data_IF_219406839805
#
_entry.id   IF_219406839805
#
_cell.length_a   1.000
_cell.length_b   1.000
_cell.length_c   1.000
_cell.angle_alpha   90.00
_cell.angle_beta   90.00
_cell.angle_gamma   90.00
#
_symmetry.space_group_name_H-M   'P 1'
#
loop_
_entity.id
_entity.type
_entity.pdbx_description
1 polymer ?
#
# COMPACT_ATOMS: atom_id res chain seq x y z
N UNK A 1 -0.97 -17.18 -37.51
CA UNK A 1 -1.01 -15.87 -36.78
C UNK A 1 -2.14 -15.73 -35.87
N UNK A 2 -1.88 -15.57 -33.91
CA UNK A 2 -2.95 -15.30 -33.33
C UNK A 2 -3.88 -14.29 -33.31
N UNK A 3 -5.08 -14.49 -32.83
CA UNK A 3 -5.98 -13.22 -32.67
C UNK A 3 -6.35 -12.96 -31.14
N UNK A 4 -6.45 -11.18 -31.13
CA UNK A 4 -7.23 -11.01 -29.60
C UNK A 4 -8.35 -9.91 -29.93
N UNK A 5 -9.40 -9.81 -29.43
CA UNK A 5 -10.17 -8.96 -29.44
C UNK A 5 -10.47 -8.04 -27.86
N UNK A 6 -10.06 -6.85 -28.16
CA UNK A 6 -9.73 -5.59 -27.34
C UNK A 6 -10.81 -4.79 -27.20
N UNK A 7 -12.11 -4.49 -26.24
CA UNK A 7 -13.15 -3.85 -26.31
C UNK A 7 -12.49 -2.48 -25.88
N UNK A 8 -13.01 -1.66 -26.05
CA UNK A 8 -12.96 -0.23 -25.81
C UNK A 8 -14.20 0.50 -25.61
N UNK A 9 -14.18 1.14 -25.17
CA UNK A 9 -15.64 2.50 -24.68
C UNK A 9 -15.52 3.63 -25.47
N UNK A 10 -16.47 4.00 -26.34
CA UNK A 10 -16.35 5.02 -27.34
C UNK A 10 -17.56 5.75 -26.60
N UNK A 11 -17.19 7.10 -26.27
CA UNK A 11 -18.16 8.20 -25.95
C UNK A 11 -18.85 8.93 -27.02
N UNK A 12 -17.85 8.59 -27.72
CA UNK A 12 -19.03 9.02 -28.69
C UNK A 12 -20.15 8.49 -29.59
N UNK A 13 -20.44 7.39 -29.03
CA UNK A 13 -21.49 6.38 -29.42
C UNK A 13 -21.23 6.19 -31.06
N UNK A 14 -19.86 5.93 -31.17
CA UNK A 14 -19.87 5.03 -32.98
C UNK A 14 -19.16 3.96 -32.51
N UNK A 15 -19.74 2.86 -33.40
CA UNK A 15 -19.36 1.36 -33.20
C UNK A 15 -18.36 1.67 -34.41
N UNK A 16 -17.34 0.85 -33.86
CA UNK A 16 -16.18 0.84 -35.14
C UNK A 16 -15.12 -0.52 -34.68
N UNK A 17 -14.56 -0.89 -35.98
CA UNK A 17 -13.81 -1.98 -35.89
C UNK A 17 -12.08 -1.79 -36.25
N UNK A 18 -11.62 -1.57 -35.20
CA UNK A 18 -10.28 -1.51 -35.97
C UNK A 18 -8.92 -2.68 -35.78
N UNK A 19 -7.58 -2.70 -36.76
CA UNK A 19 -6.75 -3.84 -36.73
C UNK A 19 -5.72 -3.32 -36.39
N UNK A 20 -4.78 -4.01 -35.35
CA UNK A 20 -3.60 -3.57 -34.71
C UNK A 20 -2.61 -5.02 -35.26
N UNK A 21 -1.07 -4.88 -35.32
CA UNK A 21 -0.03 -5.96 -35.40
C UNK A 21 0.52 -5.63 -34.37
N UNK A 22 1.21 -6.66 -33.36
CA UNK A 22 2.46 -6.75 -32.79
C UNK A 22 3.46 -6.26 -33.86
N UNK A 23 4.83 -6.28 -32.80
CA UNK A 23 5.91 -5.52 -33.74
C UNK A 23 6.47 -6.66 -34.89
N UNK A 24 6.17 -8.42 -34.41
CA UNK A 24 6.82 -9.07 -35.08
C UNK A 24 5.38 -9.81 -36.05
N UNK A 25 4.68 -9.16 -36.31
CA UNK A 25 3.03 -9.84 -37.16
C UNK A 25 2.24 -10.93 -36.71
N UNK A 26 3.01 -11.45 -35.72
CA UNK A 26 2.57 -12.49 -35.01
C UNK A 26 1.31 -12.63 -34.16
N UNK A 27 1.10 -11.46 -33.98
CA UNK A 27 -0.64 -11.51 -33.41
C UNK A 27 -1.11 -10.18 -33.51
N UNK A 28 -2.63 -10.24 -34.27
CA UNK A 28 -3.41 -9.34 -34.53
C UNK A 28 -4.54 -8.94 -33.42
N UNK A 29 -4.26 -7.88 -33.30
CA UNK A 29 -5.54 -7.24 -32.53
C UNK A 29 -6.70 -6.12 -33.15
N UNK A 30 -7.71 -7.47 -32.72
CA UNK A 30 -9.07 -6.35 -33.18
C UNK A 30 -9.71 -5.55 -31.98
N UNK A 31 -9.26 -4.04 -32.48
CA UNK A 31 -10.39 -3.41 -31.48
C UNK A 31 -11.55 -3.24 -31.85
N UNK A 32 -12.54 -3.26 -30.62
CA UNK A 32 -13.65 -3.00 -30.89
C UNK A 32 -14.25 -1.61 -29.86
N UNK A 33 -14.66 -0.92 -30.92
CA UNK A 33 -15.13 0.49 -30.12
C UNK A 33 -16.68 0.47 -30.23
N UNK A 34 -17.31 0.22 -28.96
CA UNK A 34 -18.47 0.21 -29.02
C UNK A 34 -18.98 1.69 -27.68
N UNK A 35 -19.97 1.34 -28.07
CA UNK A 35 -20.97 2.80 -27.20
C UNK A 35 -21.21 2.50 -25.79
N UNK A 36 -20.81 3.16 -24.67
CA UNK A 36 -20.45 2.74 -23.50
C UNK A 36 -21.92 1.66 -22.79
N UNK A 37 -23.17 1.80 -22.92
CA UNK A 37 -24.22 1.12 -23.37
C UNK A 37 -24.26 -0.06 -23.55
N UNK A 38 -22.85 -0.63 -24.85
CA UNK A 38 -23.16 -2.01 -25.09
C UNK A 38 -21.92 -2.55 -24.67
N UNK A 39 -21.17 -2.01 -23.54
CA UNK A 39 -20.20 -2.59 -22.80
C UNK A 39 -20.51 -3.20 -21.70
N UNK A 40 -21.47 -3.42 -21.18
CA UNK A 40 -22.32 -3.49 -19.54
C UNK A 40 -22.38 -4.93 -20.01
N UNK A 41 -22.50 -5.85 -21.02
CA UNK A 41 -22.39 -7.39 -21.72
C UNK A 41 -20.99 -7.65 -21.77
N UNK A 42 -20.17 -6.74 -21.58
CA UNK A 42 -18.57 -7.42 -21.52
C UNK A 42 -17.50 -7.17 -20.57
N UNK A 43 -17.93 -6.02 -19.64
CA UNK A 43 -17.07 -5.99 -18.12
C UNK A 43 -18.26 -6.85 -16.93
N UNK A 44 -19.38 -7.42 -17.33
CA UNK A 44 -20.29 -7.99 -16.01
C UNK A 44 -19.59 -9.40 -16.05
N UNK A 45 -19.15 -9.90 -15.23
CA UNK A 45 -18.43 -11.75 -15.17
C UNK A 45 -19.83 -11.94 -14.73
N UNK A 46 -20.37 -12.97 -15.40
CA UNK A 46 -21.60 -13.73 -15.05
C UNK A 46 -20.98 -14.65 -14.09
N UNK A 47 -21.39 -14.84 -13.09
CA UNK A 47 -21.39 -15.71 -11.85
C UNK A 47 -21.10 -17.12 -12.54
N UNK A 48 -20.46 -17.73 -12.30
CA UNK A 48 -20.49 -19.43 -12.54
C UNK A 48 -20.77 -20.29 -13.40
N UNK A 49 -21.26 -19.74 -14.80
CA UNK A 49 -21.97 -20.95 -15.78
C UNK A 49 -20.76 -20.89 -17.27
N UNK A 50 -20.22 -19.67 -17.73
CA UNK A 50 -19.48 -19.69 -18.46
C UNK A 50 -18.26 -19.24 -18.50
N UNK A 51 -17.32 -19.78 -17.88
CA UNK A 51 -16.15 -19.63 -18.19
C UNK A 51 -15.07 -20.02 -19.52
N UNK A 52 -15.80 -21.10 -20.00
CA UNK A 52 -15.28 -21.55 -21.15
C UNK A 52 -15.77 -20.67 -22.38
N UNK A 53 -16.80 -19.77 -22.43
CA UNK A 53 -17.32 -18.92 -23.84
C UNK A 53 -16.68 -17.87 -23.97
N UNK A 54 -16.09 -17.10 -22.85
CA UNK A 54 -15.09 -15.25 -23.15
C UNK A 54 -13.43 -15.67 -23.16
N UNK A 55 -13.06 -16.38 -24.16
CA UNK A 55 -12.00 -16.32 -24.84
C UNK A 55 -11.79 -14.64 -25.45
N UNK A 56 -10.64 -14.03 -25.11
CA UNK A 56 -10.28 -12.26 -25.54
C UNK A 56 -8.56 -12.81 -26.48
N UNK A 57 -8.40 -14.17 -26.28
CA UNK A 57 -6.87 -14.90 -27.03
C UNK A 57 -7.29 -15.73 -27.89
N UNK A 58 -6.74 -15.98 -29.00
CA UNK A 58 -7.13 -16.79 -29.91
C UNK A 58 -6.09 -17.63 -30.69
N UNK A 59 -5.90 -19.10 -30.94
CA UNK A 59 -4.79 -19.29 -31.87
C UNK A 59 -4.55 -18.90 -33.11
N UNK A 60 -5.96 -18.98 -33.80
CA UNK A 60 -5.79 -18.73 -34.98
C UNK A 60 -7.19 -18.35 -35.45
N UNK A 61 -7.19 -17.56 -36.72
CA UNK A 61 -8.45 -16.91 -37.65
C UNK A 61 -9.69 -18.15 -36.75
N UNK A 62 -9.78 -19.43 -37.01
CA UNK A 62 -11.16 -20.46 -36.77
C UNK A 62 -11.19 -20.44 -35.86
N UNK A 63 -10.58 -20.25 -34.54
CA UNK A 63 -11.13 -20.17 -32.87
C UNK A 63 -11.82 -18.57 -33.20
N UNK A 64 -11.33 -17.92 -33.57
CA UNK A 64 -12.07 -16.73 -33.49
C UNK A 64 -13.24 -16.69 -33.64
N UNK A 65 -13.58 -17.38 -35.27
CA UNK A 65 -14.89 -16.71 -35.98
C UNK A 65 -15.81 -17.52 -35.27
N UNK A 66 -15.52 -19.12 -34.60
CA UNK A 66 -16.25 -19.98 -33.72
C UNK A 66 -16.87 -19.42 -32.76
N UNK A 67 -15.53 -18.55 -31.84
CA UNK A 67 -15.99 -17.50 -30.79
C UNK A 67 -17.03 -16.56 -31.06
N UNK A 68 -16.65 -15.74 -31.77
CA UNK A 68 -17.59 -14.50 -32.12
C UNK A 68 -19.15 -14.68 -32.34
N UNK A 69 -19.23 -16.11 -33.08
CA UNK A 69 -20.79 -16.79 -33.12
C UNK A 69 -21.24 -16.36 -31.74
N UNK A 70 -20.77 -16.39 -30.29
CA UNK A 70 -21.07 -16.27 -29.29
C UNK A 70 -21.66 -14.98 -28.83
N UNK A 71 -20.53 -14.15 -29.33
CA UNK A 71 -20.94 -12.83 -29.17
C UNK A 71 -22.33 -12.20 -29.42
N UNK A 72 -22.12 -12.55 -30.84
CA UNK A 72 -22.94 -12.00 -31.82
C UNK A 72 -24.42 -12.14 -31.36
N UNK A 73 -24.74 -13.22 -30.10
CA UNK A 73 -26.08 -13.56 -29.70
C UNK A 73 -26.03 -12.37 -28.47
N UNK A 74 -25.50 -11.64 -28.50
CA UNK A 74 -25.88 -10.76 -27.06
C UNK A 74 -25.36 -9.07 -27.14
N UNK A 75 -25.36 -9.30 -29.04
CA UNK A 75 -25.14 -7.86 -29.65
C UNK A 75 -26.17 -7.79 -30.30
N UNK A 76 -26.84 -6.35 -30.85
CA UNK A 76 -27.32 -6.00 -31.56
C UNK A 76 -27.76 -6.06 -33.52
N UNK A 77 -28.36 -6.06 -34.10
CA UNK A 77 -28.72 -6.33 -35.10
C UNK A 77 -27.32 -5.24 -35.98
N UNK A 78 -27.35 -3.87 -35.77
CA UNK A 78 -26.19 -2.79 -36.16
C UNK A 78 -24.44 -3.07 -36.18
N UNK A 79 -24.79 -3.82 -34.73
CA UNK A 79 -23.10 -4.37 -34.26
C UNK A 79 -22.98 -5.72 -35.26
N UNK A 80 -23.78 -6.18 -35.33
CA UNK A 80 -23.31 -8.08 -35.83
C UNK A 80 -23.61 -7.32 -37.96
N UNK A 81 -23.82 -6.33 -38.26
CA UNK A 81 -23.60 -5.93 -39.55
C UNK A 81 -22.80 -5.21 -39.93
N UNK A 82 -22.22 -4.61 -39.00
CA UNK A 82 -20.37 -4.38 -39.00
C UNK A 82 -19.65 -4.84 -38.79
N UNK A 83 -19.81 -6.04 -37.67
CA UNK A 83 -18.71 -7.06 -37.54
C UNK A 83 -18.20 -7.58 -38.92
N UNK A 84 -19.89 -8.28 -39.02
CA UNK A 84 -19.82 -9.20 -40.69
C UNK A 84 -19.17 -8.43 -41.66
N UNK A 85 -19.09 -6.92 -41.83
CA UNK A 85 -18.74 -5.97 -43.23
C UNK A 85 -17.39 -6.06 -42.38
N UNK A 86 -16.78 -6.33 -41.23
CA UNK A 86 -15.56 -5.84 -41.25
C UNK A 86 -14.61 -7.26 -41.26
N UNK A 87 -14.63 -8.54 -40.70
CA UNK A 87 -14.90 -9.87 -40.98
C UNK A 87 -14.82 -10.16 -43.10
N UNK A 88 -15.84 -9.51 -43.60
CA UNK A 88 -15.58 -9.83 -44.98
C UNK A 88 -14.45 -9.02 -45.20
N UNK A 89 -13.82 -8.22 -44.90
CA UNK A 89 -12.84 -7.32 -45.37
C UNK A 89 -11.45 -7.16 -44.62
N UNK A 90 -11.38 -8.60 -43.79
CA UNK A 90 -10.57 -8.25 -42.53
C UNK A 90 -8.90 -8.55 -42.91
N UNK A 91 -8.83 -9.36 -44.39
CA UNK A 91 -7.60 -8.90 -45.40
C UNK A 91 -7.29 -8.08 -45.91
N UNK A 92 -7.93 -7.12 -46.09
CA UNK A 92 -7.86 -5.31 -46.70
C UNK A 92 -7.20 -4.90 -45.57
N UNK A 93 -8.12 -5.05 -43.86
CA UNK A 93 -7.95 -4.23 -43.18
C UNK A 93 -6.69 -4.62 -42.76
N UNK A 94 -6.55 -5.70 -42.48
CA UNK A 94 -4.94 -6.31 -42.07
C UNK A 94 -3.63 -5.81 -42.82
N UNK A 95 -3.85 -5.26 -44.13
CA UNK A 95 -2.70 -4.82 -45.27
C UNK A 95 -3.06 -3.73 -45.03
N UNK A 96 -4.05 -2.52 -44.51
CA UNK A 96 -4.09 -1.74 -44.02
C UNK A 96 -2.92 -1.35 -42.98
N UNK A 97 -3.53 -2.01 -41.88
CA UNK A 97 -2.59 -1.99 -40.56
C UNK A 97 -1.16 -1.92 -40.71
N UNK A 98 -0.81 -3.43 -41.82
CA UNK A 98 0.43 -3.23 -41.17
C UNK A 98 1.23 -2.23 -42.50
N UNK A 99 0.77 -1.49 -43.34
CA UNK A 99 0.22 -0.09 -44.19
C UNK A 99 1.08 0.97 -43.22
N UNK A 100 0.21 1.09 -42.16
CA UNK A 100 0.30 2.17 -41.56
C UNK A 100 0.74 2.07 -40.52
N UNK A 101 1.65 0.63 -39.93
CA UNK A 101 2.73 0.24 -39.70
C UNK A 101 3.88 0.78 -39.38
N UNK A 102 3.83 0.58 -41.29
CA UNK A 102 5.52 0.93 -41.64
C UNK A 102 5.29 2.38 -42.05
N UNK A 103 4.63 3.17 -42.07
CA UNK A 103 5.07 4.36 -42.20
C UNK A 103 4.93 5.30 -40.49
N UNK A 104 4.08 5.12 -39.66
CA UNK A 104 4.34 4.90 -38.67
C UNK A 104 5.79 4.72 -38.05
N UNK A 105 6.32 3.44 -37.63
CA UNK A 105 7.65 3.25 -38.00
C UNK A 105 8.81 3.91 -38.47
N UNK A 106 8.53 4.51 -39.69
CA UNK A 106 9.32 5.67 -40.85
C UNK A 106 9.44 7.03 -39.93
N UNK A 107 8.03 7.42 -39.34
CA UNK A 107 8.17 8.27 -38.47
C UNK A 107 8.32 8.79 -37.19
N UNK A 108 8.48 7.24 -36.50
CA UNK A 108 8.63 7.49 -35.46
C UNK A 108 10.16 7.98 -34.45
N UNK A 109 10.15 9.12 -34.43
CA UNK A 109 11.64 9.14 -33.49
C UNK A 109 12.52 7.85 -32.97
N UNK A 110 13.15 7.15 -33.18
CA UNK A 110 14.16 5.70 -32.93
C UNK A 110 14.11 6.23 -31.23
N UNK A 111 13.15 5.90 -30.20
CA UNK A 111 13.14 5.73 -28.92
C UNK A 111 14.52 5.49 -28.92
N UNK A 112 15.23 6.19 -28.22
CA UNK A 112 16.75 5.70 -27.68
C UNK A 112 16.67 4.99 -26.33
N UNK A 113 17.27 3.65 -26.46
CA UNK A 113 17.29 2.61 -25.44
C UNK A 113 17.40 3.68 -24.08
N UNK A 114 16.52 3.21 -22.83
CA UNK A 114 16.85 3.66 -21.58
C UNK A 114 17.81 3.98 -21.32
N UNK A 115 18.34 5.42 -20.32
CA UNK A 115 19.52 5.27 -20.54
C UNK A 115 19.92 5.45 -18.51
N UNK A 116 20.67 4.76 -18.02
CA UNK A 116 21.19 4.45 -16.67
C UNK A 116 21.37 5.65 -15.96
N UNK A 117 20.64 6.59 -15.33
CA UNK A 117 21.26 8.02 -14.37
C UNK A 117 22.50 8.21 -13.87
N UNK A 118 22.67 9.20 -13.77
CA UNK A 118 24.23 9.11 -13.39
C UNK A 118 24.26 9.74 -11.66
N UNK A 119 24.61 8.75 -10.73
CA UNK A 119 24.45 9.03 -9.52
C UNK A 119 25.68 10.21 -8.74
N UNK A 120 25.32 11.41 -9.00
CA UNK A 120 26.52 12.03 -7.90
C UNK A 120 26.95 11.84 -6.45
N UNK A 121 25.33 11.69 -6.04
CA UNK A 121 26.27 11.66 -4.34
C UNK A 121 25.00 10.77 -3.81
N UNK A 122 25.07 9.71 -2.98
CA UNK A 122 24.27 8.83 -2.29
C UNK A 122 24.31 9.69 -0.83
N UNK A 123 23.15 9.72 0.01
CA UNK A 123 23.00 10.39 1.08
C UNK A 123 22.48 8.84 1.48
N UNK A 124 23.36 7.57 2.48
CA UNK A 124 22.64 6.96 3.02
C UNK A 124 22.03 7.28 4.17
N UNK A 125 21.08 8.64 4.36
CA UNK A 125 20.38 8.86 5.60
C UNK A 125 19.74 7.54 6.39
N UNK A 126 20.65 6.70 6.83
CA UNK A 126 20.23 6.02 7.84
C UNK A 126 19.38 6.82 8.93
N UNK A 127 18.24 7.01 8.95
CA UNK A 127 17.51 8.16 9.64
C UNK A 127 17.13 7.08 10.77
N UNK A 128 17.66 5.86 10.93
CA UNK A 128 16.87 4.75 12.34
C UNK A 128 18.42 5.36 13.18
N UNK A 129 19.48 5.03 12.21
CA UNK A 129 20.41 4.69 13.13
C UNK A 129 21.44 5.68 14.44
N UNK A 130 21.20 7.19 13.80
CA UNK A 130 22.29 8.41 14.26
C UNK A 130 21.16 8.68 15.09
N UNK A 131 19.96 8.15 15.46
CA UNK A 131 18.65 9.07 16.02
C UNK A 131 18.16 8.09 17.53
N UNK A 132 18.81 6.69 17.25
CA UNK A 132 18.02 5.85 18.28
C UNK A 132 18.55 6.00 19.75
N UNK A 133 19.17 7.16 20.00
CA UNK A 133 19.74 7.29 21.08
C UNK A 133 19.24 8.73 21.68
N UNK A 134 18.34 9.32 20.93
CA UNK A 134 17.67 10.16 21.68
C UNK A 134 16.19 10.65 21.83
N UNK A 135 15.53 9.52 22.08
CA UNK A 135 14.06 9.19 22.66
C UNK A 135 14.10 9.66 24.06
N UNK A 136 13.07 10.99 24.16
CA UNK A 136 12.50 11.48 25.63
C UNK A 136 11.42 11.26 25.81
N UNK A 137 11.19 10.55 27.00
CA UNK A 137 9.70 10.49 27.13
C UNK A 137 9.04 11.73 27.81
N UNK A 138 7.27 11.37 27.65
CA UNK A 138 6.36 12.29 28.08
C UNK A 138 6.68 13.13 29.17
N UNK A 139 6.75 12.13 30.32
CA UNK A 139 7.43 12.90 31.43
C UNK A 139 8.61 13.68 31.91
N UNK A 140 9.42 12.97 30.84
CA UNK A 140 10.86 14.05 30.99
C UNK A 140 10.93 15.60 29.80
N UNK A 141 9.98 14.90 29.08
CA UNK A 141 9.99 16.27 28.26
C UNK A 141 8.79 17.58 28.91
N UNK A 142 8.47 17.23 29.77
CA UNK A 142 7.57 17.83 30.80
C UNK A 142 8.69 18.70 31.59
N UNK A 143 9.51 17.59 32.67
CA UNK A 143 9.93 18.06 33.42
C UNK A 143 11.32 18.92 33.11
N UNK A 144 12.41 18.32 31.81
CA UNK A 144 13.45 18.97 31.75
C UNK A 144 13.18 20.03 30.82
N UNK A 145 12.19 20.08 29.85
CA UNK A 145 12.11 21.49 28.68
C UNK A 145 11.45 22.47 29.27
N UNK A 146 10.39 22.49 30.46
CA UNK A 146 9.59 22.92 31.33
C UNK A 146 8.49 23.39 29.96
N UNK A 147 7.95 22.26 29.17
CA UNK A 147 6.43 22.14 28.36
C UNK A 147 5.47 21.87 28.98
N UNK A 148 4.49 23.11 28.80
CA UNK A 148 3.25 23.06 29.23
C UNK A 148 2.56 21.82 28.99
N UNK A 149 2.81 20.83 28.13
CA UNK A 149 1.94 20.16 27.51
C UNK A 149 3.21 18.86 27.05
N UNK A 150 3.55 17.88 27.30
CA UNK A 150 4.33 16.76 26.37
C UNK A 150 4.68 16.42 24.72
N UNK A 151 3.05 17.10 24.82
CA UNK A 151 3.15 17.46 23.40
C UNK A 151 2.69 18.44 22.55
N UNK A 152 4.39 19.93 22.68
CA UNK A 152 3.90 21.04 21.86
C UNK A 152 4.06 20.81 20.38
N UNK A 153 3.23 21.81 20.01
CA UNK A 153 2.39 21.85 18.48
C UNK A 153 3.62 21.84 17.71
N UNK A 154 5.01 21.59 17.24
CA UNK A 154 5.67 21.27 16.66
C UNK A 154 5.22 20.19 15.14
N UNK A 155 5.00 20.35 14.42
CA UNK A 155 4.39 20.03 12.92
C UNK A 155 5.53 18.82 12.52
N UNK A 156 6.88 18.68 13.06
CA UNK A 156 7.63 17.68 12.91
C UNK A 156 7.58 16.26 13.90
N UNK A 157 7.94 15.30 13.19
CA UNK A 157 8.21 14.13 13.66
C UNK A 157 9.80 14.47 13.76
N UNK A 158 9.42 15.64 14.53
CA UNK A 158 11.27 15.07 15.91
C UNK A 158 11.78 14.13 16.13
N UNK A 159 12.79 12.72 15.79
CA UNK A 159 12.90 12.00 16.46
C UNK A 159 13.25 11.62 18.06
N UNK A 160 13.42 13.24 18.75
CA UNK A 160 12.93 13.34 20.07
C UNK A 160 11.85 12.85 20.86
N UNK A 161 10.81 13.21 20.06
CA UNK A 161 9.40 13.27 20.27
C UNK A 161 8.38 11.93 19.59
N UNK A 162 9.01 10.90 19.30
CA UNK A 162 8.21 9.70 18.53
C UNK A 162 8.27 8.19 19.61
N UNK A 163 6.88 8.63 19.87
CA UNK A 163 6.75 8.12 21.08
C UNK A 163 5.84 6.58 20.27
N UNK A 164 5.57 7.23 19.04
CA UNK A 164 5.20 5.49 18.46
C UNK A 164 6.08 4.62 18.48
N UNK A 165 7.26 5.04 17.45
CA UNK A 165 8.82 4.24 17.38
C UNK A 165 9.01 3.30 18.33
N UNK A 166 8.99 4.53 20.03
CA UNK A 166 9.68 3.97 21.00
C UNK A 166 8.96 2.99 21.77
N UNK A 167 7.53 3.35 21.31
CA UNK A 167 6.51 1.98 22.08
C UNK A 167 6.86 0.68 21.33
N UNK A 168 6.88 0.52 20.24
CA UNK A 168 6.76 -0.22 19.11
C UNK A 168 8.56 -0.99 19.47
N UNK A 169 9.55 -0.54 19.01
CA UNK A 169 10.65 -1.13 19.63
C UNK A 169 11.26 -0.70 21.03
N UNK A 170 10.74 -0.67 21.96
CA UNK A 170 10.86 -0.65 23.20
C UNK A 170 12.27 0.50 23.71
N UNK A 171 12.20 1.37 22.98
CA UNK A 171 13.64 2.42 23.78
C UNK A 171 13.63 2.65 24.55
N UNK A 172 14.23 2.89 25.56
CA UNK A 172 14.40 3.63 26.46
C UNK A 172 14.62 5.45 26.88
N UNK A 173 13.91 5.86 27.41
CA UNK A 173 14.31 7.12 27.67
C UNK A 173 15.52 7.70 27.53
N UNK A 174 16.32 8.46 26.41
CA UNK A 174 18.00 8.60 27.09
C UNK A 174 17.59 9.43 28.80
N UNK A 175 17.20 10.52 28.96
CA UNK A 175 17.17 11.13 30.19
C UNK A 175 17.01 10.39 31.30
N UNK A 176 15.70 9.54 31.80
CA UNK A 176 15.50 8.51 32.84
C UNK A 176 15.60 7.03 32.65
N UNK A 177 16.36 6.49 31.71
CA UNK A 177 16.58 5.33 31.06
C UNK A 177 15.20 4.05 31.34
N UNK A 178 14.10 4.96 31.56
CA UNK A 178 13.16 3.93 31.96
C UNK A 178 12.12 4.11 30.25
N UNK A 179 11.80 2.69 30.07
CA UNK A 179 10.79 2.54 29.15
C UNK A 179 9.40 3.15 28.98
N UNK A 180 8.89 3.38 27.51
CA UNK A 180 8.27 4.80 27.41
C UNK A 180 6.22 4.63 28.47
N UNK A 181 6.99 3.96 29.55
CA UNK A 181 5.61 4.28 30.16
C UNK A 181 4.70 5.00 30.68
N UNK A 182 5.30 6.68 30.72
CA UNK A 182 4.45 7.61 30.90
C UNK A 182 3.41 8.06 29.92
N UNK A 183 3.48 7.47 28.72
CA UNK A 183 2.93 7.86 27.49
C UNK A 183 1.32 7.60 27.83
N UNK A 184 1.39 5.99 28.77
CA UNK A 184 0.09 5.65 29.41
C UNK A 184 -1.06 6.99 30.06
N UNK A 185 0.13 7.84 30.51
CA UNK A 185 -0.44 8.90 31.55
C UNK A 185 -1.21 10.30 30.52
N UNK A 186 -0.67 10.20 29.26
CA UNK A 186 -0.95 11.21 28.36
C UNK A 186 -1.49 10.72 27.39
N UNK A 187 -2.13 9.84 26.86
CA UNK A 187 -3.13 9.08 25.53
C UNK A 187 -3.67 9.92 24.79
N UNK A 188 -4.51 10.72 25.58
CA UNK A 188 -5.01 11.67 24.86
C UNK A 188 -4.27 12.41 24.03
N UNK A 189 -3.45 13.37 24.59
CA UNK A 189 -2.38 14.11 24.35
C UNK A 189 -1.96 13.48 23.23
N UNK A 190 -1.16 12.27 23.23
CA UNK A 190 -0.37 11.29 22.12
C UNK A 190 -1.38 11.16 21.20
N UNK A 191 -2.74 10.82 21.53
CA UNK A 191 -3.58 10.63 20.33
C UNK A 191 -3.50 11.65 19.07
N UNK A 192 -3.64 12.79 19.68
CA UNK A 192 -3.85 14.27 19.28
C UNK A 192 -2.54 14.60 18.07
N UNK A 193 -1.16 13.92 19.13
CA UNK A 193 0.04 14.20 18.30
C UNK A 193 0.12 13.43 16.82
N UNK A 194 -0.50 11.84 17.28
CA UNK A 194 -0.43 11.25 16.05
C UNK A 194 -1.76 11.59 14.97
N UNK A 195 -2.72 11.73 15.33
CA UNK A 195 -3.80 12.19 14.64
C UNK A 195 -3.42 13.68 13.81
N UNK A 196 -2.45 14.44 14.29
CA UNK A 196 -1.89 15.86 13.65
C UNK A 196 -1.06 15.26 12.31
N UNK A 197 0.02 14.13 12.37
CA UNK A 197 0.69 13.77 11.55
C UNK A 197 -0.19 12.94 10.17
N UNK A 198 -1.14 12.46 10.44
CA UNK A 198 -2.00 11.62 9.65
C UNK A 198 -3.12 12.82 8.95
N UNK A 199 -3.58 13.75 9.32
CA UNK A 199 -3.99 15.10 9.04
C UNK A 199 -3.05 15.25 8.04
N UNK A 200 -2.05 15.69 8.35
CA UNK A 200 -0.66 16.36 7.85
C UNK A 200 -0.61 15.73 6.41
N UNK A 201 -0.57 14.71 6.77
CA UNK A 201 -0.15 14.00 5.47
C UNK A 201 1.26 14.39 4.54
N UNK A 202 1.88 14.77 5.47
CA UNK A 202 3.75 15.83 4.81
C UNK A 202 4.35 14.65 4.63
N UNK A 203 5.12 14.43 2.86
CA UNK A 203 5.67 13.12 2.82
C UNK A 203 5.37 11.86 2.99
N UNK A 204 4.44 11.88 3.52
CA UNK A 204 4.25 10.41 4.03
C UNK A 204 4.50 9.99 5.28
N UNK A 205 4.90 10.87 6.45
CA UNK A 205 5.67 11.21 7.44
C UNK A 205 4.97 9.64 8.45
N UNK A 206 3.28 9.32 8.54
CA UNK A 206 2.93 8.11 9.36
C UNK A 206 3.69 6.75 8.99
N UNK A 207 4.56 6.86 7.73
CA UNK A 207 5.27 5.76 7.59
C UNK A 207 6.35 5.43 8.48
N UNK A 208 7.08 6.73 8.98
CA UNK A 208 8.20 7.00 9.75
C UNK A 208 7.70 6.18 11.38
N UNK A 209 6.42 6.29 11.53
CA UNK A 209 6.49 5.17 13.05
C UNK A 209 6.78 3.99 12.62
N UNK A 210 6.98 2.99 11.42
CA UNK A 210 7.58 1.67 11.72
C UNK A 210 9.35 2.01 11.34
N UNK A 211 9.85 1.11 11.25
CA UNK A 211 11.43 1.36 11.16
C UNK A 211 11.64 1.77 9.40
N UNK A 212 10.76 2.06 8.72
CA UNK A 212 11.27 3.22 7.55
C UNK A 212 12.38 3.47 7.29
N UNK A 213 13.13 3.56 5.99
CA UNK A 213 14.53 4.13 5.60
C UNK A 213 14.22 4.63 4.60
N UNK A 214 14.97 5.90 4.58
CA UNK A 214 15.56 7.12 3.76
C UNK A 214 16.59 6.87 3.04
N UNK A 215 16.25 7.02 1.69
CA UNK A 215 17.37 7.41 0.54
C UNK A 215 17.13 8.44 -0.30
N UNK A 216 18.41 9.32 0.00
CA UNK A 216 18.49 10.53 -0.77
C UNK A 216 19.51 10.51 -2.01
N UNK A 217 19.21 10.71 -2.96
CA UNK A 217 19.99 10.51 -4.00
C UNK A 217 20.23 12.03 -4.51
N UNK A 218 21.13 12.38 -5.39
CA UNK A 218 21.51 13.34 -6.35
C UNK A 218 21.67 12.52 -7.28
N UNK A 219 21.00 12.54 -8.79
CA UNK A 219 20.69 12.25 -9.93
C UNK A 219 21.25 13.33 -11.16
N UNK A 220 22.01 12.97 -12.37
CA UNK A 220 21.89 13.72 -13.18
C UNK A 220 21.04 13.14 -14.41
N UNK A 221 20.35 14.00 -14.70
CA UNK A 221 19.39 13.18 -15.85
C UNK A 221 19.83 13.40 -17.09
N UNK A 222 18.98 12.83 -18.34
CA UNK A 222 19.62 13.14 -19.67
C UNK A 222 18.65 13.57 -20.63
N UNK A 223 18.94 14.47 -21.31
CA UNK A 223 17.48 15.09 -21.97
C UNK A 223 17.28 14.02 -23.63
N UNK A 224 15.58 14.10 -23.67
CA UNK A 224 15.12 13.22 -24.77
C UNK A 224 15.72 12.01 -24.56
N UNK A 225 15.93 11.46 -23.67
CA UNK A 225 15.67 10.09 -23.11
C UNK A 225 15.08 9.55 -21.71
N UNK A 226 14.66 8.01 -21.74
CA UNK A 226 14.04 7.54 -20.52
C UNK A 226 15.27 7.49 -20.12
N UNK A 227 15.29 8.25 -18.71
CA UNK A 227 16.31 7.98 -17.73
C UNK A 227 15.77 6.78 -16.54
N UNK A 228 16.35 6.15 -16.39
CA UNK A 228 16.54 4.51 -15.94
C UNK A 228 17.18 4.61 -14.45
N UNK A 229 16.46 4.43 -13.26
CA UNK A 229 16.92 4.38 -12.00
C UNK A 229 16.53 2.93 -11.26
N UNK A 230 17.74 2.45 -11.34
CA UNK A 230 18.19 0.93 -10.68
C UNK A 230 18.16 0.92 -9.12
N UNK A 231 17.40 0.65 -8.43
CA UNK A 231 17.31 0.63 -6.56
C UNK A 231 18.65 -0.35 -6.37
N UNK A 232 18.83 -1.09 -7.24
CA UNK A 232 19.81 -2.17 -6.33
C UNK A 232 21.12 -1.77 -6.46
N UNK A 233 21.72 -0.88 -7.72
CA UNK A 233 22.50 0.21 -7.05
C UNK A 233 22.74 0.68 -6.31
N UNK A 234 21.79 1.40 -5.69
CA UNK A 234 21.54 2.29 -4.19
C UNK A 234 21.82 1.60 -3.13
N UNK A 235 21.63 0.11 -3.41
CA UNK A 235 21.88 -0.35 -2.01
C UNK A 235 20.25 -0.90 -1.58
N UNK A 236 19.01 -0.49 -2.34
CA UNK A 236 17.83 -1.30 -1.95
C UNK A 236 17.64 -2.65 -2.19
N UNK A 237 17.13 -3.47 -1.54
CA UNK A 237 17.60 -5.31 -1.81
C UNK A 237 15.67 -5.72 -2.50
N UNK A 238 16.16 -6.47 -3.13
CA UNK A 238 14.88 -7.19 -3.74
C UNK A 238 13.58 -7.00 -3.17
N UNK A 239 13.81 -7.51 -2.06
CA UNK A 239 12.68 -8.47 -1.03
C UNK A 239 12.61 -6.80 -0.38
N UNK A 240 12.96 -5.71 -0.42
CA UNK A 240 12.92 -4.28 0.27
C UNK A 240 11.28 -3.47 -0.06
N UNK A 241 10.29 -3.38 0.48
CA UNK A 241 9.09 -2.58 -0.07
C UNK A 241 9.51 -1.34 -0.10
N UNK A 242 9.23 -0.60 -1.75
CA UNK A 242 9.10 0.82 -1.66
C UNK A 242 7.61 1.67 -1.47
N UNK A 243 7.93 2.65 -0.28
CA UNK A 243 6.71 3.13 0.21
C UNK A 243 6.16 4.35 -0.89
N UNK A 244 6.99 5.26 -0.93
CA UNK A 244 6.77 6.66 -1.54
C UNK A 244 8.26 7.06 -2.28
N UNK A 245 8.41 7.90 -3.37
CA UNK A 245 9.47 8.58 -3.60
C UNK A 245 8.95 10.51 -3.91
N UNK A 246 9.78 10.84 -3.76
CA UNK A 246 9.49 12.55 -3.98
C UNK A 246 10.79 12.90 -4.50
N UNK A 247 10.30 13.35 -5.92
CA UNK A 247 11.33 13.73 -6.84
C UNK A 247 11.25 15.05 -6.94
N UNK A 248 12.63 15.78 -7.03
CA UNK A 248 12.77 16.97 -6.87
C UNK A 248 13.39 18.10 -8.00
N UNK A 249 13.26 18.59 -8.72
CA UNK A 249 14.15 19.50 -9.37
C UNK A 249 15.38 20.13 -8.91
N UNK A 250 16.61 20.36 -9.51
CA UNK A 250 17.74 21.24 -9.05
C UNK A 250 17.90 21.68 -9.90
N UNK A 251 17.57 21.78 -10.90
CA UNK A 251 17.97 22.60 -12.29
C UNK A 251 16.81 22.26 -13.64
N UNK A 252 16.65 22.15 -14.87
CA UNK A 252 16.24 22.13 -15.53
C UNK A 252 15.08 21.39 -15.60
N UNK A 253 15.04 20.31 -15.40
CA UNK A 253 14.59 19.20 -15.58
C UNK A 253 13.71 18.89 -14.69
N UNK A 254 12.28 18.50 -14.52
CA UNK A 254 11.32 18.08 -14.09
C UNK A 254 11.07 17.13 -14.19
N UNK A 255 11.46 15.81 -13.80
CA UNK A 255 11.15 14.61 -14.03
C UNK A 255 9.54 13.49 -14.04
N UNK A 256 9.43 13.44 -15.04
CA UNK A 256 8.12 12.59 -14.75
C UNK A 256 8.46 11.07 -15.00
N UNK A 257 7.30 10.32 -13.75
CA UNK A 257 7.15 8.89 -14.09
C UNK A 257 6.90 8.16 -14.84
N UNK A 258 7.04 7.40 -15.46
CA UNK A 258 7.05 6.75 -16.80
C UNK A 258 5.96 5.75 -16.21
N UNK A 259 4.73 5.51 -15.68
CA UNK A 259 3.85 4.35 -15.53
C UNK A 259 3.18 3.86 -16.68
N UNK A 260 2.63 2.84 -16.55
CA UNK A 260 1.62 2.17 -17.36
C UNK A 260 0.36 2.97 -17.58
N UNK A 261 -0.44 2.99 -18.64
CA UNK A 261 -1.55 3.95 -18.89
C UNK A 261 -2.91 3.31 -17.81
N UNK A 262 -2.68 2.39 -16.93
CA UNK A 262 -4.26 2.02 -15.97
C UNK A 262 -3.66 3.05 -14.46
N UNK A 263 -5.06 3.98 -15.19
CA UNK A 263 -4.86 4.82 -13.67
C UNK A 263 -4.98 4.42 -12.01
N UNK A 264 -5.49 3.05 -12.13
CA UNK A 264 -6.17 2.47 -11.04
C UNK A 264 -5.18 1.13 -10.11
N UNK A 265 -3.94 0.88 -11.47
CA UNK A 265 -3.09 0.22 -10.61
C UNK A 265 -1.89 0.94 -9.80
N UNK A 266 -1.29 0.86 -8.30
CA UNK A 266 -0.42 1.02 -8.02
C UNK A 266 1.02 0.67 -8.73
N UNK A 267 2.03 1.31 -8.88
CA UNK A 267 3.15 1.64 -8.89
C UNK A 267 3.56 0.42 -8.58
N UNK A 268 4.12 -0.18 -9.57
CA UNK A 268 5.03 -1.84 -9.18
C UNK A 268 6.20 -1.65 -9.25
N UNK A 269 6.90 -1.42 -8.18
CA UNK A 269 8.32 -1.43 -8.03
C UNK A 269 9.07 -2.82 -7.37
N UNK A 270 8.36 -3.72 -8.19
CA UNK A 270 9.26 -4.83 -8.09
C UNK A 270 10.43 -5.42 -8.81
N UNK A 271 10.28 -4.79 -9.85
CA UNK A 271 11.00 -4.82 -10.80
C UNK A 271 12.85 -4.06 -10.53
N UNK A 272 12.19 -3.29 -9.31
CA UNK A 272 13.50 -2.36 -8.83
C UNK A 272 13.80 -1.27 -9.92
N UNK A 273 13.48 -0.90 -10.92
CA UNK A 273 13.58 -0.23 -12.10
C UNK A 273 12.58 1.03 -11.99
N UNK A 274 12.92 2.20 -12.15
CA UNK A 274 12.17 3.34 -12.22
C UNK A 274 12.56 4.18 -13.27
N UNK A 275 11.58 4.19 -14.45
CA UNK A 275 11.99 4.72 -15.45
C UNK A 275 11.09 6.54 -15.39
N UNK A 276 11.53 7.42 -15.67
CA UNK A 276 11.48 8.90 -15.94
C UNK A 276 11.80 9.15 -17.25
N UNK A 277 10.58 10.10 -17.43
CA UNK A 277 10.72 11.05 -18.95
C UNK A 277 11.34 11.88 -18.57
N UNK A 278 12.07 13.01 -18.46
CA UNK A 278 12.81 14.68 -18.19
C UNK A 278 11.97 15.65 -19.12
N UNK A 279 11.36 16.41 -18.47
CA UNK A 279 10.45 17.83 -18.52
C UNK A 279 11.27 18.72 -18.44
N UNK A 280 11.58 19.54 -19.50
CA UNK A 280 12.29 20.97 -19.42
C UNK A 280 11.39 22.30 -18.55
N UNK A 281 11.95 22.71 -17.78
CA UNK A 281 10.42 23.15 -16.97
C UNK A 281 11.37 24.26 -16.58
N UNK A 282 12.92 24.83 -16.73
CA UNK A 282 13.74 26.45 -16.71
C UNK A 282 14.65 26.16 -17.60
N UNK A 283 14.54 27.06 -18.66
CA UNK A 283 15.57 27.57 -20.12
C UNK A 283 16.86 27.82 -19.26
N UNK A 284 16.84 28.36 -18.16
CA UNK A 284 17.77 29.25 -17.82
C UNK A 284 18.85 28.79 -17.10
N UNK A 285 18.52 27.31 -16.35
CA UNK A 285 19.60 26.78 -15.80
C UNK A 285 19.96 25.93 -17.04
N UNK A 286 21.49 25.50 -16.35
CA UNK A 286 22.29 24.35 -17.38
C UNK A 286 22.43 23.18 -16.16
N UNK A 287 21.81 23.06 -15.48
CA UNK A 287 21.56 21.82 -14.51
C UNK A 287 20.72 20.52 -14.98
N UNK A 288 21.28 19.47 -15.35
CA UNK A 288 20.02 18.77 -15.46
C UNK A 288 20.10 17.89 -14.10
N UNK A 289 20.33 18.14 -12.84
CA UNK A 289 20.39 17.36 -11.59
C UNK A 289 18.94 17.63 -11.01
N UNK A 290 18.80 16.58 -10.72
CA UNK A 290 17.29 15.77 -9.79
C UNK A 290 17.84 14.98 -8.52
N UNK A 291 17.02 15.36 -7.66
CA UNK A 291 17.26 15.02 -5.61
C UNK A 291 16.14 13.99 -6.01
N UNK A 292 16.15 12.90 -5.25
CA UNK A 292 15.18 11.52 -5.14
C UNK A 292 15.56 11.05 -3.78
N UNK A 293 14.45 11.32 -3.16
CA UNK A 293 14.70 11.08 -1.83
C UNK A 293 13.06 9.54 -1.78
N UNK A 294 14.04 8.51 -1.41
CA UNK A 294 13.58 6.98 -1.70
C UNK A 294 12.78 6.43 -0.31
N UNK A 295 11.59 5.90 0.32
CA UNK A 295 11.45 5.93 1.32
C UNK A 295 10.92 4.15 1.63
N UNK A 296 11.17 3.26 2.08
CA UNK A 296 11.51 2.05 1.63
C UNK A 296 11.64 1.16 3.39
N UNK A 297 11.18 -0.09 3.34
CA UNK A 297 11.22 -1.07 4.44
C UNK A 297 11.78 -2.41 4.13
N UNK A 298 12.11 -2.80 4.85
CA UNK A 298 12.94 -4.20 4.94
C UNK A 298 12.12 -5.36 5.12
N UNK A 299 12.76 -5.94 4.37
CA UNK A 299 11.79 -7.76 4.77
C UNK A 299 10.98 -7.65 6.07
N UNK A 300 12.38 -8.23 6.64
CA UNK A 300 12.27 -8.01 7.94
C UNK A 300 10.72 -7.38 9.03
N UNK A 301 11.13 -6.11 8.93
CA UNK A 301 10.06 -4.84 9.16
C UNK A 301 8.67 -5.24 8.66
N UNK A 302 8.48 -5.72 7.55
CA UNK A 302 7.26 -5.64 6.97
C UNK A 302 6.58 -6.78 7.11
N UNK A 303 7.48 -8.21 8.01
CA UNK A 303 6.30 -9.42 8.21
C UNK A 303 6.50 -8.87 9.67
N UNK A 304 7.42 -8.11 10.67
CA UNK A 304 6.67 -7.98 11.89
C UNK A 304 5.88 -6.76 12.34
N UNK A 305 5.66 -6.34 11.32
CA UNK A 305 3.93 -5.35 11.26
C UNK A 305 3.63 -5.29 9.91
N UNK A 306 3.53 -6.24 9.37
CA UNK A 306 2.58 -6.56 7.94
C UNK A 306 1.18 -6.19 8.36
N UNK A 307 0.39 -6.38 9.21
CA UNK A 307 -1.00 -5.45 9.30
C UNK A 307 -1.01 -3.99 9.71
N UNK A 308 -0.41 -3.70 10.19
CA UNK A 308 -0.12 -2.12 10.85
C UNK A 308 0.41 -1.84 9.15
N UNK A 309 1.67 -1.88 8.63
CA UNK A 309 2.02 -1.53 7.18
C UNK A 309 0.65 -1.55 5.66
N UNK A 310 0.06 -2.50 5.55
CA UNK A 310 -1.26 -2.54 4.88
C UNK A 310 -1.72 -1.71 5.55
N UNK A 311 -2.33 -0.86 6.67
CA UNK A 311 -3.33 -0.11 6.63
C UNK A 311 -2.50 1.36 6.55
N UNK A 312 -1.34 1.23 6.78
CA UNK A 312 -0.92 2.97 6.30
C UNK A 312 -0.89 2.99 5.01
N UNK A 313 -0.40 2.24 4.03
CA UNK A 313 -1.25 2.12 2.62
C UNK A 313 -2.48 2.05 2.16
N UNK A 314 -3.01 1.44 2.94
CA UNK A 314 -4.88 1.79 2.23
C UNK A 314 -5.03 2.80 2.95
N UNK A 315 -4.46 3.81 3.85
CA UNK A 315 -5.17 4.87 4.54
C UNK A 315 -4.31 6.08 3.40
N UNK A 316 -2.78 5.83 2.71
CA UNK A 316 -2.63 6.94 1.83
C UNK A 316 -2.89 6.61 0.26
N UNK A 317 -3.80 5.35 0.11
CA UNK A 317 -4.89 5.57 -1.14
C UNK A 317 -5.91 5.55 -1.02
N UNK A 318 -6.26 6.23 0.38
CA UNK A 318 -7.80 5.87 0.08
C UNK A 318 -8.81 4.91 0.35
N UNK A 319 -8.30 3.36 0.35
CA UNK A 319 -8.70 2.54 0.46
C UNK A 319 -9.14 2.12 1.58
N UNK A 320 -10.65 2.96 1.99
CA UNK A 320 -11.18 2.35 3.09
C UNK A 320 -11.28 1.06 3.37
N UNK A 321 -12.21 -0.13 2.55
CA UNK A 321 -11.61 -1.55 3.07
C UNK A 321 -10.79 -2.15 3.46
N UNK A 322 -9.39 -1.93 2.60
CA UNK A 322 -8.46 -2.42 2.91
C UNK A 322 -7.97 -1.61 4.44
N UNK A 323 -8.04 -0.44 4.55
CA UNK A 323 -7.82 -0.04 5.87
C UNK A 323 -8.79 -0.67 6.94
N UNK A 324 -9.90 -0.67 7.20
CA UNK A 324 -10.85 -1.15 8.12
C UNK A 324 -10.42 -2.77 8.49
N UNK A 325 -9.86 -3.60 7.46
CA UNK A 325 -9.58 -5.18 7.05
C UNK A 325 -8.46 -5.38 8.03
N UNK A 326 -7.07 -4.57 7.27
CA UNK A 326 -6.39 -3.87 8.17
C UNK A 326 -5.54 -3.58 9.44
N UNK A 327 -6.11 -2.20 10.03
CA UNK A 327 -5.94 -1.61 11.10
C UNK A 327 -7.18 -2.82 11.93
N UNK A 328 -8.32 -3.66 11.86
CA UNK A 328 -8.67 -4.50 12.54
C UNK A 328 -7.75 -5.75 12.79
N UNK A 329 -6.91 -6.03 12.20
CA UNK A 329 -6.28 -7.51 12.30
C UNK A 329 -4.71 -7.13 12.93
N UNK A 330 -4.66 -5.72 12.93
CA UNK A 330 -3.52 -5.40 13.46
C UNK A 330 -3.67 -5.94 14.87
N UNK A 331 -4.65 -4.93 15.67
CA UNK A 331 -5.29 -5.05 17.13
C UNK A 331 -5.51 -6.58 17.47
N UNK A 332 -6.13 -7.45 16.34
CA UNK A 332 -6.46 -8.73 16.91
C UNK A 332 -5.61 -9.96 16.95
N UNK A 333 -4.19 -9.55 15.99
CA UNK A 333 -2.95 -10.21 16.21
C UNK A 333 -2.17 -10.13 17.45
N UNK A 334 -1.55 -8.50 17.68
CA UNK A 334 -1.06 -8.39 18.88
C UNK A 334 -2.07 -8.94 20.07
N UNK A 335 -3.44 -8.52 20.43
CA UNK A 335 -4.15 -8.71 21.64
C UNK A 335 -4.37 -11.02 21.41
N UNK A 336 -4.06 -11.25 20.59
CA UNK A 336 -4.64 -12.48 20.80
C UNK A 336 -3.14 -13.26 21.31
N UNK A 337 -1.79 -12.13 20.68
CA UNK A 337 -0.61 -12.71 21.20
C UNK A 337 -0.56 -12.21 23.12
N UNK A 338 -1.22 -11.27 23.01
CA UNK A 338 -1.11 -10.82 25.11
C UNK A 338 -1.96 -12.08 25.18
N UNK A 339 -2.90 -12.38 25.03
CA UNK A 339 -4.12 -13.27 25.63
C UNK A 339 -3.27 -14.72 25.62
N UNK A 340 -2.80 -15.00 25.11
CA UNK A 340 -2.08 -16.64 24.50
C UNK A 340 -0.50 -16.48 25.50
N UNK A 341 0.18 -15.85 25.79
CA UNK A 341 1.28 -15.43 26.59
C UNK A 341 0.95 -15.45 28.20
N UNK A 342 -0.47 -14.46 28.59
CA UNK A 342 -0.81 -14.33 29.83
C UNK A 342 -1.61 -15.64 30.14
N UNK A 343 -2.06 -16.01 29.30
CA UNK A 343 -3.29 -17.15 29.58
C UNK A 343 -2.71 -18.65 29.35
N UNK A 344 -2.22 -19.04 28.73
CA UNK A 344 -1.07 -20.22 28.85
C UNK A 344 -0.03 -20.75 30.33
N UNK A 345 -0.51 -21.42 30.95
CA UNK A 345 0.23 -21.64 31.88
C UNK A 345 1.67 -22.13 31.43
N UNK A 346 2.47 -22.08 32.99
CA UNK A 346 4.32 -22.45 32.33
C UNK A 346 4.04 -23.79 32.87
N UNK A 347 5.07 -24.47 32.11
CA UNK A 347 5.63 -26.30 32.56
C UNK A 347 5.08 -26.69 33.78
N UNK A 348 5.44 -26.17 34.70
CA UNK A 348 5.40 -26.38 36.05
C UNK A 348 3.92 -26.15 36.95
N UNK A 349 2.68 -25.41 36.20
CA UNK A 349 2.16 -25.03 36.47
C UNK A 349 0.72 -26.17 36.60
N UNK A 350 0.58 -26.89 35.06
CA UNK A 350 -0.29 -27.50 34.50
C UNK A 350 0.00 -28.82 34.04
N UNK A 351 -1.00 -29.92 34.76
CA UNK A 351 -0.62 -31.46 34.35
C UNK A 351 -1.43 -31.19 32.86
N UNK A 352 -0.48 -31.31 32.09
CA UNK A 352 -0.24 -31.78 30.44
C UNK A 352 1.42 -31.51 29.96
N UNK A 353 1.39 -31.94 28.56
CA UNK A 353 2.41 -31.46 27.46
C UNK A 353 2.08 -29.74 27.11
N UNK A 354 3.26 -29.29 26.99
CA UNK A 354 3.20 -27.66 26.60
C UNK A 354 2.73 -27.50 25.59
N UNK A 355 2.77 -28.37 24.43
CA UNK A 355 2.06 -28.07 23.08
C UNK A 355 0.65 -28.19 23.24
N UNK A 356 -0.03 -29.09 24.45
CA UNK A 356 -1.37 -28.79 23.80
C UNK A 356 -1.99 -28.16 24.82
N UNK A 357 -1.03 -27.31 25.88
CA UNK A 357 -1.61 -26.34 26.32
C UNK A 357 -1.93 -25.07 25.08
N UNK A 358 -0.56 -24.15 24.93
CA UNK A 358 -1.06 -23.31 23.92
C UNK A 358 -1.69 -23.51 22.83
N UNK A 359 -2.33 -24.85 22.23
CA UNK A 359 -3.07 -25.21 21.24
C UNK A 359 -4.80 -25.37 22.22
N UNK A 360 -4.10 -25.72 23.07
CA UNK A 360 -6.13 -25.62 24.19
C UNK A 360 -6.24 -24.07 24.42
N UNK A 361 -5.65 -23.27 24.69
CA UNK A 361 -5.57 -21.72 25.01
C UNK A 361 -6.28 -21.05 23.76
N UNK A 362 -5.33 -21.49 22.55
CA UNK A 362 -5.51 -20.88 21.23
C UNK A 362 -6.99 -20.83 20.32
N UNK A 363 -7.43 -22.42 20.92
CA UNK A 363 -8.76 -22.98 20.99
C UNK A 363 -9.73 -22.22 21.72
N UNK A 364 -9.65 -22.22 22.91
CA UNK A 364 -10.43 -20.88 23.85
C UNK A 364 -10.12 -19.72 23.53
N UNK A 365 -9.66 -18.86 23.15
CA UNK A 365 -9.42 -17.59 22.59
C UNK A 365 -10.31 -17.53 20.98
N UNK A 366 -9.81 -18.56 20.46
CA UNK A 366 -10.60 -18.35 18.85
C UNK A 366 -11.71 -18.23 18.83
N UNK A 367 -13.00 -19.68 19.65
CA UNK A 367 -13.63 -19.98 19.84
C UNK A 367 -14.98 -19.50 20.47
N UNK A 368 -14.35 -19.32 22.06
CA UNK A 368 -15.37 -18.88 22.97
C UNK A 368 -14.68 -17.61 23.88
N UNK A 369 -13.66 -17.31 23.96
CA UNK A 369 -13.46 -15.80 24.50
C UNK A 369 -12.77 -14.70 23.06
N UNK A 370 -13.54 -15.06 22.20
CA UNK A 370 -13.18 -14.11 20.68
C UNK A 370 -12.59 -12.83 21.16
N UNK A 371 -12.42 -12.43 19.56
CA UNK A 371 -11.61 -10.45 19.43
C UNK A 371 -12.67 -9.56 20.17
N UNK A 372 -13.63 -10.12 20.79
CA UNK A 372 -14.29 -8.98 20.93
C UNK A 372 -14.36 -8.76 22.67
N UNK A 373 -14.26 -10.41 23.26
CA UNK A 373 -14.31 -10.61 24.80
C UNK A 373 -12.84 -10.02 25.16
N UNK A 374 -11.69 -10.21 24.21
CA UNK A 374 -10.23 -9.80 24.63
C UNK A 374 -10.11 -8.29 24.48
N UNK A 375 -10.83 -7.87 23.83
CA UNK A 375 -10.53 -6.27 24.00
C UNK A 375 -11.40 -5.80 24.86
N UNK A 376 -12.39 -6.22 25.29
CA UNK A 376 -13.22 -5.50 26.29
C UNK A 376 -13.08 -5.77 27.83
N UNK A 377 -12.42 -7.28 28.22
CA UNK A 377 -12.61 -7.78 29.19
C UNK A 377 -11.03 -8.11 29.51
N UNK A 378 -10.82 -9.01 28.60
CA UNK A 378 -9.58 -10.09 29.00
C UNK A 378 -8.21 -8.98 29.55
N UNK A 379 -8.48 -7.95 28.24
CA UNK A 379 -7.04 -6.78 28.44
C UNK A 379 -6.69 -6.60 29.60
N UNK A 380 -8.24 -5.90 30.04
CA UNK A 380 -8.33 -5.22 31.57
C UNK A 380 -8.12 -6.07 32.74
N UNK A 381 -8.50 -7.52 32.42
CA UNK A 381 -8.10 -8.26 33.89
C UNK A 381 -6.64 -8.69 33.19
N UNK A 382 -5.57 -8.99 32.63
CA UNK A 382 -4.68 -9.46 32.22
C UNK A 382 -3.83 -7.87 32.86
N UNK A 383 -3.81 -6.72 32.49
CA UNK A 383 -3.53 -5.44 32.58
C UNK A 383 -3.51 -5.31 34.33
N UNK A 384 -4.53 -6.19 35.03
CA UNK A 384 -4.40 -5.71 36.18
C UNK A 384 -4.29 -6.41 37.26
N UNK A 385 -3.85 -8.03 36.91
CA UNK A 385 -3.00 -8.99 37.17
C UNK A 385 -1.58 -8.70 37.38
N UNK A 386 -1.02 -7.92 36.05
CA UNK A 386 0.17 -7.93 35.70
C UNK A 386 1.23 -6.32 35.88
N UNK A 387 0.14 -5.92 36.81
CA UNK A 387 0.01 -4.38 36.99
C UNK A 387 1.00 -3.74 35.60
N UNK A 388 0.02 -3.89 34.93
CA UNK A 388 0.37 -3.10 33.61
C UNK A 388 -0.34 -2.33 33.69
N UNK A 389 0.13 -0.60 32.84
CA UNK A 389 -0.82 0.00 32.70
C UNK A 389 -2.13 -0.27 31.66
N UNK A 390 -3.30 0.68 31.87
CA UNK A 390 -4.13 0.36 31.09
C UNK A 390 -4.56 1.52 29.71
N UNK A 391 -5.09 0.50 28.44
CA UNK A 391 -5.42 1.49 27.88
C UNK A 391 -7.01 2.28 27.79
N UNK A 392 -6.81 3.60 27.28
CA UNK A 392 -8.19 4.70 27.67
C UNK A 392 -9.22 4.11 26.89
N UNK A 393 -10.51 4.14 27.68
CA UNK A 393 -11.65 4.01 27.07
C UNK A 393 -11.94 4.49 26.08
N UNK A 394 -11.44 5.59 25.49
CA UNK A 394 -11.89 6.75 24.00
C UNK A 394 -10.54 5.75 23.19
N UNK A 395 -10.11 5.43 23.42
CA UNK A 395 -9.20 4.55 22.03
C UNK A 395 -9.95 3.67 22.09
N UNK A 396 -10.64 2.63 22.95
CA UNK A 396 -10.95 1.53 23.03
C UNK A 396 -12.14 1.17 22.05
N UNK A 397 -12.55 2.69 22.37
CA UNK A 397 -14.00 2.57 21.68
C UNK A 397 -13.81 2.54 20.44
N UNK A 398 -12.63 3.68 20.29
CA UNK A 398 -12.66 3.20 18.27
C UNK A 398 -12.11 2.42 17.92
N UNK A 399 -11.25 1.23 18.30
CA UNK A 399 -11.06 -0.01 17.70
C UNK A 399 -12.71 -0.48 17.86
N UNK A 400 -13.68 -0.86 18.86
CA UNK A 400 -14.84 -1.59 18.61
C UNK A 400 -15.37 -0.85 17.62
N UNK A 401 -15.31 0.27 17.15
CA UNK A 401 -16.30 1.09 15.71
C UNK A 401 -15.46 -0.22 14.82
N UNK A 402 -13.90 0.36 14.45
CA UNK A 402 -13.42 -0.35 13.24
C UNK A 402 -13.81 -2.16 13.25
N UNK A 403 -14.00 -2.68 14.60
CA UNK A 403 -14.66 -3.60 14.55
C UNK A 403 -15.70 -4.31 13.96
N UNK A 404 -16.16 -3.16 14.54
CA UNK A 404 -17.61 -3.70 13.71
C UNK A 404 -18.02 -3.17 12.29
N UNK A 405 -17.52 -2.18 11.76
CA UNK A 405 -17.20 -1.70 10.64
C UNK A 405 -16.32 -3.00 9.66
N UNK A 406 -15.79 -3.36 9.80
CA UNK A 406 -14.57 -4.84 9.53
C UNK A 406 -15.92 -5.94 9.44
N UNK A 407 -17.14 -6.16 10.40
CA UNK A 407 -17.87 -7.40 10.44
C UNK A 407 -19.03 -6.67 9.29
N UNK A 408 -19.31 -5.70 8.89
CA UNK A 408 -20.25 -5.04 7.84
C UNK A 408 -19.21 -5.34 6.39
N UNK A 409 -17.61 -5.53 6.14
CA UNK A 409 -16.97 -5.80 4.92
C UNK A 409 -17.37 -7.39 4.99
N UNK A 410 -17.10 -8.25 6.16
CA UNK A 410 -16.89 -9.46 5.98
C UNK A 410 -18.42 -10.20 5.46
N UNK A 411 -19.32 -9.46 5.73
CA UNK A 411 -20.81 -9.69 5.69
C UNK A 411 -21.25 -9.33 4.16
N UNK A 412 -21.02 -8.14 3.84
CA UNK A 412 -21.41 -7.70 2.79
C UNK A 412 -20.77 -6.79 1.27
N UNK A 413 -19.26 -7.46 1.92
CA UNK A 413 -18.47 -7.32 0.96
C UNK A 413 -17.87 -5.86 0.77
N UNK A 414 -18.35 -5.03 1.57
CA UNK A 414 -18.08 -3.37 1.70
C UNK A 414 -18.75 -2.71 3.07
N UNK A 415 -17.81 -1.60 3.77
CA UNK A 415 -18.48 -0.79 4.64
C UNK A 415 -19.90 -0.54 4.24
N UNK A 416 -20.86 0.00 5.23
CA UNK A 416 -22.06 0.11 5.48
C UNK A 416 -22.02 1.43 4.91
N UNK A 417 -21.33 2.44 5.67
CA UNK A 417 -21.22 3.97 5.44
C UNK A 417 -19.62 4.43 4.65
N UNK A 418 -20.01 5.37 3.71
CA UNK A 418 -18.74 5.75 3.89
C UNK A 418 -17.78 6.81 4.63
N UNK A 419 -16.49 6.77 5.35
CA UNK A 419 -15.77 6.97 6.00
C UNK A 419 -15.62 8.48 5.64
N UNK A 420 -15.80 9.44 6.49
CA UNK A 420 -15.44 10.89 5.84
C UNK A 420 -13.94 10.83 6.10
N UNK A 421 -13.09 11.78 5.83
CA UNK A 421 -11.38 11.96 5.88
C UNK A 421 -10.93 12.10 7.75
N UNK A 422 -11.96 13.38 8.01
CA UNK A 422 -11.89 13.49 9.64
C UNK A 422 -11.65 12.15 10.77
N UNK A 423 -12.59 11.09 10.01
CA UNK A 423 -12.99 9.68 10.55
C UNK A 423 -12.25 9.07 10.44
N UNK A 424 -11.31 8.90 8.61
CA UNK A 424 -10.42 8.06 8.62
C UNK A 424 -9.11 8.31 9.50
N UNK A 425 -9.08 9.57 9.80
CA UNK A 425 -7.86 9.90 10.41
C UNK A 425 -7.89 9.93 11.82
N UNK A 426 -9.24 10.09 12.51
CA UNK A 426 -9.24 9.52 13.89
C UNK A 426 -9.00 7.87 14.12
N UNK A 427 -9.40 7.35 12.98
CA UNK A 427 -9.38 5.81 13.26
C UNK A 427 -8.12 5.31 12.65
N UNK A 428 -7.20 6.23 11.97
CA UNK A 428 -5.87 5.53 11.84
C UNK A 428 -5.21 6.25 13.00
N UNK A 429 -5.43 7.15 13.54
CA UNK A 429 -4.22 7.51 14.57
C UNK A 429 -4.77 6.64 16.26
N UNK A 430 -6.04 6.45 16.31
CA UNK A 430 -6.63 5.50 17.30
C UNK A 430 -5.85 4.44 17.15
N UNK A 431 -5.68 3.65 15.46
CA UNK A 431 -5.26 2.44 15.39
C UNK A 431 -3.75 2.32 15.95
N UNK A 432 -3.10 3.26 15.70
CA UNK A 432 -1.59 3.14 15.35
C UNK A 432 -1.21 3.11 17.46
N UNK A 433 -1.95 4.49 18.06
CA UNK A 433 -2.01 4.46 19.39
C UNK A 433 -1.89 3.32 19.96
N UNK A 434 -2.90 2.59 19.41
CA UNK A 434 -3.48 1.34 20.32
C UNK A 434 -2.35 -0.07 20.06
N UNK A 435 -1.96 0.33 18.77
CA UNK A 435 -1.13 -0.87 18.40
C UNK A 435 0.41 -0.33 18.79
N UNK A 436 0.49 0.60 19.17
CA UNK A 436 2.03 1.04 20.09
C UNK A 436 2.08 0.56 21.60
N UNK A 437 0.80 1.08 22.41
CA UNK A 437 0.68 0.58 23.06
C UNK A 437 0.55 -1.12 23.82
N UNK A 438 -0.34 -1.79 22.90
CA UNK A 438 -0.44 -2.89 23.03
C UNK A 438 0.87 -3.74 22.72
N UNK A 439 1.66 -3.43 21.62
CA UNK A 439 3.34 -3.69 21.48
C UNK A 439 3.98 -3.64 22.96
N UNK A 440 4.02 -2.56 23.43
CA UNK A 440 4.60 -2.44 25.03
C UNK A 440 4.24 -3.40 26.03
N UNK A 441 2.86 -3.78 25.83
CA UNK A 441 2.53 -4.64 26.80
C UNK A 441 3.35 -6.40 26.65
N UNK A 442 2.87 -6.56 25.47
CA UNK A 442 3.43 -7.74 24.77
C UNK A 442 4.81 -7.83 25.45
N UNK A 443 6.14 -7.21 24.74
CA UNK A 443 6.90 -6.67 25.28
C UNK A 443 7.41 -6.92 26.56
N UNK A 444 6.52 -6.19 27.88
CA UNK A 444 6.72 -5.86 29.10
C UNK A 444 6.22 -7.99 29.55
N UNK A 445 5.14 -8.30 29.23
CA UNK A 445 4.74 -9.81 29.32
C UNK A 445 5.78 -10.55 28.95
N UNK A 446 6.62 -10.57 27.70
CA UNK A 446 7.74 -11.41 27.40
C UNK A 446 8.76 -11.43 27.51
N UNK A 447 9.16 -10.45 28.61
CA UNK A 447 10.37 -10.23 29.57
C UNK A 447 10.70 -10.62 30.34
N UNK A 448 9.82 -11.14 31.04
CA UNK A 448 9.44 -11.42 32.54
C UNK A 448 10.53 -12.43 32.75
N UNK A 449 11.02 -12.21 34.32
CA UNK A 449 12.06 -13.22 34.43
C UNK A 449 10.92 -14.68 34.61
N UNK A 450 11.18 -16.01 34.31
CA UNK A 450 10.48 -16.87 34.62
C UNK A 450 11.10 -17.66 35.91
#
# INVERSE_FOLDING_TARGET
>A
MKYALVTQGNLQNKIYFEITTNSDDTLTEILLGLPLHYLEGFNHTPQKIKSEIWKTNFKNFDELIKNLEFFKLSWSDEINEKLNLFLSNLEVELDKAKEKKKEICKNQPLFSPPVKVKIKKNFNDYHSDLLKGLYTCPSCRITQKKWVEPYFSSYNVSHDNDDVYALINSNKCHVCNSKPLSVFKYQSDFKKYVYNIFEMRFFDSFFDFIETKKLNLHCTFYENVHNVLDLNEVGIKNDDKILSFFVSPMGKIMPIETHGNNVFTKQDYSDKSVLYWPSIINHDSSSNDVSISINYISSLTQENHRNLLEMLISFSRADQNGFIMSANRAIEELLLKICILSLTPSKDEFLGKPSTNEKETTNFLTSAATYSYQLKFLLKVICKAENLPYISKDLLRTIEKIRKDRNDIAHKGKIKRNLSNQELVDMASSVTCVYSLLTYILDSLSNKPT
#
